data_IF_975527410983
#
_entry.id   IF_975527410983
#
_cell.length_a   1.000
_cell.length_b   1.000
_cell.length_c   1.000
_cell.angle_alpha   90.00
_cell.angle_beta   90.00
_cell.angle_gamma   90.00
#
_symmetry.space_group_name_H-M   'P 1'
#
loop_
_entity.id
_entity.type
_entity.pdbx_description
1 polymer ?
#
# COMPACT_ATOMS: atom_id res chain seq x y z
N UNK A 1 -3.37 13.97 6.98
CA UNK A 1 -3.28 13.11 8.22
C UNK A 1 -2.42 11.93 7.25
N UNK A 2 -1.20 11.35 8.17
CA UNK A 2 -0.26 9.96 7.65
C UNK A 2 -0.84 8.85 7.10
N UNK A 3 -0.79 8.24 6.37
CA UNK A 3 -1.10 7.36 5.46
C UNK A 3 0.04 6.51 5.53
N UNK A 4 0.17 5.22 6.26
CA UNK A 4 1.46 4.67 6.07
C UNK A 4 1.43 3.57 5.40
N UNK A 5 2.11 3.56 3.73
CA UNK A 5 1.78 2.29 2.94
C UNK A 5 2.79 1.54 3.04
N UNK A 6 2.68 0.02 2.34
CA UNK A 6 3.04 -0.95 1.69
C UNK A 6 2.65 -1.92 0.79
N UNK A 7 3.02 -2.02 -0.45
CA UNK A 7 3.07 -2.91 -1.08
C UNK A 7 3.52 -4.18 -1.55
N UNK A 8 2.98 -5.08 -1.62
CA UNK A 8 3.43 -6.70 -2.74
C UNK A 8 3.27 -6.58 -3.97
N UNK A 9 4.42 -7.09 -4.79
CA UNK A 9 4.77 -7.21 -5.95
C UNK A 9 5.32 -8.48 -6.35
N UNK A 10 5.25 -8.41 -7.83
CA UNK A 10 5.99 -9.85 -8.16
C UNK A 10 7.38 -9.75 -8.56
N UNK A 11 7.78 -9.64 -7.62
CA UNK A 11 9.50 -9.66 -7.73
C UNK A 11 10.01 -8.13 -8.09
N UNK A 12 11.23 -7.46 -8.20
CA UNK A 12 12.05 -6.69 -8.55
C UNK A 12 11.06 -6.10 -9.84
N UNK A 13 10.63 -5.00 -9.45
CA UNK A 13 10.03 -4.59 -11.07
C UNK A 13 8.71 -4.78 -11.51
N UNK A 14 8.22 -5.96 -10.77
CA UNK A 14 6.71 -6.57 -10.84
C UNK A 14 5.84 -5.77 -10.85
N UNK A 15 4.54 -6.50 -11.12
CA UNK A 15 3.70 -5.92 -10.98
C UNK A 15 3.05 -6.09 -9.51
N UNK A 16 2.08 -5.13 -9.48
CA UNK A 16 1.29 -5.00 -7.84
C UNK A 16 0.48 -6.29 -8.12
N UNK A 17 0.77 -6.82 -6.60
CA UNK A 17 -0.27 -8.03 -6.02
C UNK A 17 -1.20 -7.50 -5.11
N UNK A 18 -0.55 -6.63 -3.65
CA UNK A 18 -1.29 -5.72 -2.76
C UNK A 18 -0.76 -4.76 -2.27
N UNK A 19 -1.84 -3.83 -2.15
CA UNK A 19 -1.28 -2.58 -1.17
C UNK A 19 -1.97 -2.32 -0.08
N UNK A 20 -1.55 -1.76 0.46
CA UNK A 20 -2.00 -1.33 1.85
C UNK A 20 -1.67 0.24 2.53
N UNK A 21 -2.75 0.78 3.21
CA UNK A 21 -2.44 2.15 3.70
C UNK A 21 -3.20 1.52 5.52
N UNK A 22 -2.32 2.52 6.38
CA UNK A 22 -2.94 2.81 7.63
C UNK A 22 -2.42 4.07 8.23
N UNK A 23 -3.67 4.80 8.13
CA UNK A 23 -3.13 5.91 8.95
C UNK A 23 -2.84 6.29 10.25
N UNK A 24 -2.57 7.14 10.86
CA UNK A 24 -2.13 7.30 12.03
C UNK A 24 -3.46 7.05 12.82
N UNK A 25 -4.52 7.67 12.69
CA UNK A 25 -5.87 7.46 13.69
C UNK A 25 -5.99 5.66 13.54
N UNK A 26 -5.28 4.65 13.14
CA UNK A 26 -5.49 3.27 13.29
C UNK A 26 -6.74 3.17 11.63
N UNK A 27 -7.22 3.91 11.08
CA UNK A 27 -8.19 3.49 9.54
C UNK A 27 -7.37 2.84 8.66
N UNK A 28 -7.66 1.80 8.35
CA UNK A 28 -6.70 0.96 7.34
C UNK A 28 -7.92 0.55 6.03
N UNK A 29 -7.16 0.73 5.07
CA UNK A 29 -7.66 0.16 3.80
C UNK A 29 -6.63 -0.98 3.17
N UNK A 30 -6.93 -1.83 2.46
CA UNK A 30 -6.14 -3.43 1.97
C UNK A 30 -6.79 -3.89 0.58
N UNK A 31 -6.01 -3.75 -0.46
CA UNK A 31 -6.75 -4.80 -1.79
C UNK A 31 -5.49 -5.40 -2.31
N UNK A 32 -6.22 -6.74 -2.88
CA UNK A 32 -5.59 -7.30 -3.61
C UNK A 32 -5.92 -7.48 -4.93
N UNK A 33 -4.82 -7.37 -6.16
CA UNK A 33 -5.61 -7.94 -7.34
C UNK A 33 -4.65 -9.03 -8.01
N UNK A 34 -5.34 -9.80 -8.98
CA UNK A 34 -4.83 -10.50 -9.86
C UNK A 34 -3.62 -10.81 -9.81
N UNK A 35 -2.42 -11.79 -9.70
CA UNK A 35 -0.80 -11.93 -10.31
C UNK A 35 -1.34 -13.36 -11.30
N UNK A 36 -0.79 -13.17 -12.14
CA UNK A 36 -1.41 -14.10 -13.45
C UNK A 36 -0.17 -14.94 -13.45
N UNK A 37 1.13 -14.53 -13.34
CA UNK A 37 2.10 -15.51 -13.78
C UNK A 37 3.47 -15.23 -12.26
N UNK A 38 2.81 -15.43 -10.85
CA UNK A 38 3.40 -15.33 -10.12
C UNK A 38 4.81 -15.68 -9.94
N UNK A 39 6.20 -15.42 -9.97
CA UNK A 39 7.29 -15.93 -9.07
C UNK A 39 7.57 -16.60 -8.43
N UNK A 40 8.30 -17.74 -8.52
CA UNK A 40 8.29 -18.96 -7.46
C UNK A 40 8.53 -18.53 -5.99
N UNK A 41 9.38 -17.61 -6.08
CA UNK A 41 9.22 -17.07 -4.34
C UNK A 41 7.79 -16.56 -3.84
N UNK A 42 7.19 -15.79 -4.32
CA UNK A 42 5.86 -14.49 -4.52
C UNK A 42 4.72 -16.08 -4.64
N UNK A 43 4.69 -16.60 -4.73
CA UNK A 43 3.79 -17.82 -5.05
C UNK A 43 4.15 -18.97 -3.31
N UNK A 44 4.91 -18.83 -2.73
CA UNK A 44 5.85 -19.70 -1.70
C UNK A 44 5.44 -18.46 -0.68
N UNK A 45 5.70 -17.36 -0.70
CA UNK A 45 5.98 -16.42 0.66
C UNK A 45 4.73 -15.64 0.49
N UNK A 46 3.78 -14.60 -0.48
CA UNK A 46 3.17 -13.99 -0.24
C UNK A 46 1.88 -14.14 -0.72
N UNK A 47 1.52 -14.85 -2.16
CA UNK A 47 0.14 -16.00 -2.28
C UNK A 47 -0.57 -16.32 -1.03
N UNK A 48 0.09 -17.18 -0.35
CA UNK A 48 -0.76 -17.90 0.59
C UNK A 48 -1.07 -17.19 1.79
N UNK A 49 -0.58 -16.07 2.50
CA UNK A 49 -1.18 -15.52 3.27
C UNK A 49 -1.78 -14.08 2.51
N UNK A 50 -2.16 -13.70 1.83
CA UNK A 50 -2.99 -12.40 1.22
C UNK A 50 -4.20 -12.53 2.10
N UNK A 51 -4.94 -13.58 2.30
CA UNK A 51 -6.29 -13.11 3.30
C UNK A 51 -6.97 -12.33 2.82
N UNK A 52 -7.34 -11.90 1.28
CA UNK A 52 -8.24 -11.62 0.83
C UNK A 52 -8.56 -11.91 -1.11
N UNK A 53 -9.78 -12.17 -1.59
CA UNK A 53 -9.66 -12.32 -2.38
C UNK A 53 -9.39 -11.04 -3.36
N UNK A 54 -8.86 -11.01 -4.53
CA UNK A 54 -8.14 -9.84 -5.50
C UNK A 54 -9.69 -10.07 -6.14
N UNK A 55 -9.46 -8.47 -6.58
CA UNK A 55 -10.75 -8.05 -7.56
C UNK A 55 -9.70 -6.98 -8.20
N UNK A 56 -10.65 -6.41 -9.60
CA UNK A 56 -10.04 -5.79 -10.52
C UNK A 56 -8.98 -4.55 -10.30
N UNK A 57 -8.14 -4.06 -11.05
CA UNK A 57 -7.19 -3.02 -11.18
C UNK A 57 -8.47 -1.89 -10.90
N UNK A 58 -9.51 -2.07 -11.81
CA UNK A 58 -10.76 -0.88 -11.41
C UNK A 58 -11.37 -0.67 -10.15
N UNK A 59 -11.46 -1.80 -9.73
CA UNK A 59 -12.43 -2.54 -8.49
C UNK A 59 -11.46 -1.32 -7.35
N UNK A 60 -10.10 -1.95 -7.35
CA UNK A 60 -8.86 -1.26 -6.35
C UNK A 60 -9.53 0.12 -6.70
N UNK A 61 -9.19 0.77 -7.75
CA UNK A 61 -8.89 2.21 -7.76
C UNK A 61 -9.77 3.48 -7.36
N UNK A 62 -11.21 2.37 -7.80
CA UNK A 62 -12.41 3.17 -7.18
C UNK A 62 -12.51 2.96 -5.45
N UNK A 63 -12.18 1.99 -4.65
CA UNK A 63 -11.58 1.83 -3.17
C UNK A 63 -10.99 2.65 -3.00
N UNK A 64 -9.67 2.76 -3.59
CA UNK A 64 -8.86 3.78 -3.06
C UNK A 64 -9.58 5.21 -3.15
N UNK A 65 -9.87 5.29 -4.43
CA UNK A 65 -10.84 6.78 -4.92
C UNK A 65 -11.61 7.08 -2.98
N UNK A 66 -12.64 6.28 -2.82
CA UNK A 66 -13.63 6.71 -1.54
C UNK A 66 -13.13 6.63 -0.46
N UNK A 67 -11.61 5.23 -0.13
CA UNK A 67 -11.25 5.71 0.77
C UNK A 67 -10.46 6.94 1.20
N UNK A 68 -9.48 7.09 0.25
CA UNK A 68 -9.22 8.45 0.37
C UNK A 68 -9.83 9.77 0.37
N UNK A 69 -10.93 9.79 0.00
CA UNK A 69 -12.08 11.00 0.16
C UNK A 69 -12.19 11.54 1.82
N UNK A 70 -12.18 10.44 2.37
CA UNK A 70 -12.30 10.55 3.96
C UNK A 70 -11.47 11.52 4.92
N UNK A 71 -10.50 12.23 3.62
CA UNK A 71 -9.82 12.61 4.32
C UNK A 71 -9.23 14.18 4.05
N UNK A 72 -9.02 15.73 4.34
CA UNK A 72 -9.16 16.57 4.37
C UNK A 72 -7.92 17.18 3.44
N UNK A 73 -6.70 16.01 3.94
CA UNK A 73 -5.15 16.11 2.86
C UNK A 73 -4.05 14.75 3.20
N UNK A 74 -3.78 14.27 2.39
CA UNK A 74 -3.07 13.16 2.93
C UNK A 74 -1.37 13.04 2.26
N UNK A 75 -0.96 12.62 3.74
CA UNK A 75 0.95 12.61 3.42
C UNK A 75 1.05 11.47 3.35
N UNK A 76 2.01 10.74 2.33
CA UNK A 76 2.08 9.33 2.18
C UNK A 76 3.22 9.14 2.67
N UNK A 77 3.55 8.06 3.69
CA UNK A 77 5.01 7.52 4.25
C UNK A 77 4.95 6.04 3.78
N UNK A 78 6.26 5.57 3.31
CA UNK A 78 6.63 4.40 2.91
C UNK A 78 7.84 4.32 3.08
N UNK A 79 8.39 2.37 3.51
CA UNK A 79 10.02 2.72 3.38
C UNK A 79 10.94 2.29 2.22
N UNK A 80 9.99 1.86 1.38
CA UNK A 80 10.78 1.35 -0.07
C UNK A 80 10.24 2.11 -1.55
N UNK A 81 11.21 2.05 -2.04
CA UNK A 81 10.41 3.56 -3.14
C UNK A 81 9.61 2.86 -4.17
N UNK A 82 9.91 1.45 -4.50
CA UNK A 82 8.47 0.85 -5.38
C UNK A 82 7.45 1.25 -4.77
N UNK A 83 7.38 0.86 -3.49
CA UNK A 83 5.95 1.15 -2.97
C UNK A 83 5.13 2.38 -3.20
N UNK A 84 5.78 3.43 -3.31
CA UNK A 84 5.81 4.58 -3.59
C UNK A 84 5.23 4.75 -5.33
N UNK A 85 6.00 3.82 -6.15
CA UNK A 85 5.53 4.00 -7.49
C UNK A 85 4.61 3.16 -7.93
N UNK A 86 4.15 2.23 -7.35
CA UNK A 86 2.86 1.39 -7.35
C UNK A 86 1.64 2.46 -7.01
N UNK A 87 1.60 2.74 -6.09
CA UNK A 87 0.79 3.80 -5.21
C UNK A 87 0.48 5.32 -6.06
N UNK A 88 1.64 5.78 -7.04
CA UNK A 88 1.32 6.22 -7.95
C UNK A 88 0.76 6.05 -9.14
N UNK A 89 0.96 4.93 -9.78
CA UNK A 89 0.29 4.11 -10.87
C UNK A 89 -0.81 3.43 -10.68
N UNK A 90 -1.20 3.52 -9.16
CA UNK A 90 -2.39 2.94 -9.06
C UNK A 90 -3.88 4.83 -8.85
N UNK A 91 -3.05 5.47 -8.82
CA UNK A 91 -3.67 6.79 -8.96
C UNK A 91 -4.04 7.08 -10.47
N UNK A 92 -3.62 6.94 -11.21
CA UNK A 92 -3.49 6.58 -12.95
C UNK A 92 -4.72 5.61 -13.46
N UNK A 93 -5.80 6.13 -14.17
CA UNK A 93 -6.61 5.36 -14.64
C UNK A 93 -6.29 5.16 -16.38
N UNK A 94 -5.89 6.29 -16.63
CA UNK A 94 -5.56 6.37 -18.66
C UNK A 94 -4.72 7.48 -18.65
N UNK A 95 -3.93 7.33 -19.93
CA UNK A 95 -3.42 8.11 -20.00
C UNK A 95 -3.39 9.89 -19.92
N UNK A 96 -3.02 10.82 -19.24
CA UNK A 96 -3.31 11.71 -19.26
C UNK A 96 -4.79 12.22 -17.98
N UNK A 97 -5.50 10.77 -17.15
CA UNK A 97 -6.44 11.04 -16.53
C UNK A 97 -5.80 10.22 -15.16
N UNK A 98 -6.26 10.82 -13.75
CA UNK A 98 -6.08 10.11 -12.79
C UNK A 98 -7.45 10.33 -11.90
N UNK A 99 -7.29 9.18 -10.68
CA UNK A 99 -8.56 9.49 -10.02
C UNK A 99 -8.23 11.09 -9.28
N UNK A 100 -9.27 11.23 -8.37
CA UNK A 100 -9.22 12.31 -7.83
C UNK A 100 -8.71 12.27 -6.23
N UNK A 101 -7.58 12.86 -5.82
CA UNK A 101 -7.49 12.88 -4.21
C UNK A 101 -7.19 13.93 -3.86
N UNK A 102 -7.60 14.09 -2.39
CA UNK A 102 -7.22 15.12 -1.72
C UNK A 102 -6.15 15.82 -1.58
N UNK A 103 -5.34 17.07 -1.67
CA UNK A 103 -4.04 17.28 -1.18
C UNK A 103 -3.52 16.55 -0.80
N UNK A 104 -2.00 15.98 -1.50
CA UNK A 104 -1.02 14.71 -1.32
C UNK A 104 0.47 15.60 -1.63
N UNK A 105 1.10 15.01 -0.25
CA UNK A 105 2.45 14.34 -0.12
C UNK A 105 2.68 13.21 -0.34
N UNK A 106 4.19 12.95 -0.68
CA UNK A 106 4.68 11.54 -0.42
C UNK A 106 6.17 11.52 0.41
N UNK A 107 6.56 11.13 1.19
CA UNK A 107 8.04 10.94 1.34
C UNK A 107 8.49 8.60 1.83
N UNK A 108 9.78 8.52 1.30
CA UNK A 108 10.03 7.47 1.52
C UNK A 108 11.29 7.60 2.64
N UNK A 109 10.81 7.08 4.27
CA UNK A 109 11.53 6.90 4.97
C UNK A 109 12.42 5.47 5.44
N UNK A 110 13.81 6.00 5.91
CA UNK A 110 14.76 4.89 6.08
C UNK A 110 14.38 4.53 7.56
N UNK A 111 13.26 3.31 7.74
CA UNK A 111 13.48 3.10 9.42
C UNK A 111 13.01 1.82 9.67
N UNK A 112 13.45 0.99 10.51
CA UNK A 112 13.24 -0.49 10.64
C UNK A 112 11.95 -0.57 11.51
N UNK A 113 11.07 -1.54 10.87
CA UNK A 113 9.86 -2.25 11.35
C UNK A 113 10.01 -3.95 11.32
N UNK A 114 9.07 -3.72 12.54
CA UNK A 114 8.75 -5.34 12.39
C UNK A 114 7.24 -6.12 12.49
N UNK A 115 7.62 -6.73 11.74
CA UNK A 115 5.83 -6.75 11.05
C UNK A 115 5.68 -8.20 11.86
N UNK A 116 4.40 -8.46 12.34
CA UNK A 116 4.04 -9.75 12.76
C UNK A 116 3.27 -10.91 11.60
N UNK A 117 3.25 -10.38 10.60
CA UNK A 117 3.48 -11.20 9.34
C UNK A 117 3.66 -10.55 8.13
N UNK A 118 5.91 -10.96 8.09
CA UNK A 118 6.10 -10.44 6.75
C UNK A 118 5.58 -10.88 5.54
N UNK A 119 5.89 -9.97 4.23
CA UNK A 119 5.11 -10.42 3.04
C UNK A 119 3.41 -10.16 3.19
N UNK A 120 3.02 -9.68 4.07
CA UNK A 120 1.65 -8.87 3.74
C UNK A 120 1.35 -7.61 3.87
N UNK A 121 1.02 -7.23 3.00
CA UNK A 121 1.12 -5.53 2.49
C UNK A 121 0.45 -4.85 4.22
N UNK A 122 -1.00 -5.34 4.54
CA UNK A 122 -1.58 -4.68 5.22
C UNK A 122 -0.53 -5.19 7.05
N UNK A 123 -0.26 -5.93 7.49
CA UNK A 123 0.77 -6.46 8.54
C UNK A 123 1.91 -5.05 8.36
N UNK A 124 2.64 -5.17 6.92
CA UNK A 124 4.22 -4.55 7.47
C UNK A 124 3.36 -3.25 7.28
N UNK A 125 2.42 -2.27 6.36
CA UNK A 125 1.62 -0.89 6.84
C UNK A 125 1.78 -1.02 8.29
N UNK A 126 0.96 -1.98 8.87
CA UNK A 126 0.98 -1.32 10.39
C UNK A 126 1.70 -1.61 11.15
N UNK A 127 3.29 -2.12 10.86
CA UNK A 127 4.35 -2.41 11.46
C UNK A 127 5.08 -0.77 10.96
N UNK A 128 4.60 -0.50 10.18
CA UNK A 128 5.63 0.90 9.28
C UNK A 128 4.95 1.63 10.07
N UNK A 129 3.85 2.14 10.52
CA UNK A 129 2.75 2.63 11.22
C UNK A 129 3.63 2.76 12.76
N UNK A 130 3.84 1.93 13.60
CA UNK A 130 4.17 1.55 15.19
C UNK A 130 5.26 2.31 15.07
N UNK A 131 6.65 1.46 14.00
CA UNK A 131 7.42 2.19 14.35
C UNK A 131 7.48 3.64 13.76
N UNK A 132 7.40 4.19 13.37
CA UNK A 132 7.25 5.63 12.97
C UNK A 132 6.70 6.45 14.30
N UNK A 133 5.67 6.21 14.57
CA UNK A 133 4.70 6.53 15.69
C UNK A 133 5.57 6.62 16.95
N UNK A 134 6.57 5.30 17.52
CA UNK A 134 7.30 4.90 18.56
C UNK A 134 8.35 5.62 18.30
N UNK A 135 8.95 5.90 17.22
CA UNK A 135 10.23 6.98 17.11
C UNK A 135 9.73 8.33 17.36
N UNK A 136 8.96 8.49 17.25
CA UNK A 136 8.25 9.88 17.83
C UNK A 136 7.74 10.40 19.25
N UNK A 137 7.79 9.02 20.08
CA UNK A 137 7.57 9.01 21.26
C UNK A 137 6.30 9.56 21.70
N UNK A 138 5.19 9.08 20.49
CA UNK A 138 3.41 8.42 20.34
C UNK A 138 3.13 7.10 20.73
#
# INVERSE_FOLDING_TARGET
MRLFLDCEFNGFGGGLISMALVAEDGREWYEVVPCEQPEAWVVRNVIPILGKEPVSIDVMQRSLFLWLARFESIHIVADWPEDIAHFCSALITSPGRRISTPPLTMEVLKIDSQSTMPHNALHDARALREAVMHKEGI
#
